data_IF_704506868359
#
_entry.id   IF_704506868359
#
_cell.length_a   1.000
_cell.length_b   1.000
_cell.length_c   1.000
_cell.angle_alpha   90.00
_cell.angle_beta   90.00
_cell.angle_gamma   90.00
#
_symmetry.space_group_name_H-M   'P 1'
#
loop_
_entity.id
_entity.type
_entity.pdbx_description
1 polymer ?
#
# COMPACT_ATOMS: atom_id res chain seq x y z
N UNK A 1 -17.75 8.41 -35.82
CA UNK A 1 -16.33 9.74 -35.86
C UNK A 1 -15.77 9.62 -37.47
N UNK A 2 -16.07 10.91 -38.05
CA UNK A 2 -14.67 11.11 -39.38
C UNK A 2 -14.06 11.71 -39.22
N UNK A 3 -12.68 10.92 -38.48
CA UNK A 3 -11.28 11.66 -37.83
C UNK A 3 -10.63 11.07 -39.39
N UNK A 4 -10.78 12.36 -40.27
CA UNK A 4 -9.83 12.28 -41.62
C UNK A 4 -8.11 12.14 -41.07
N UNK A 5 -7.94 10.72 -42.01
CA UNK A 5 -6.81 10.40 -41.61
C UNK A 5 -5.78 11.22 -42.00
N UNK A 6 -4.97 11.75 -41.35
CA UNK A 6 -3.73 12.73 -42.17
C UNK A 6 -2.58 12.16 -43.70
N UNK A 7 -2.91 12.49 -44.59
CA UNK A 7 -2.79 12.28 -45.94
C UNK A 7 -1.19 12.61 -46.10
N UNK A 8 -0.72 13.93 -45.49
CA UNK A 8 0.55 14.11 -45.34
C UNK A 8 1.16 14.03 -44.29
N UNK A 9 2.53 13.44 -44.03
CA UNK A 9 3.43 12.85 -42.93
C UNK A 9 4.29 13.19 -42.23
N UNK A 10 4.88 14.38 -43.35
CA UNK A 10 6.07 15.18 -42.66
C UNK A 10 6.43 15.70 -41.70
N UNK A 11 7.84 15.60 -40.50
CA UNK A 11 7.71 16.02 -39.39
C UNK A 11 7.68 17.41 -39.29
N UNK A 12 6.49 17.60 -38.51
CA UNK A 12 6.17 19.25 -37.94
C UNK A 12 7.26 19.37 -36.56
N UNK A 13 7.75 20.35 -36.19
CA UNK A 13 8.07 21.05 -35.32
C UNK A 13 7.17 20.75 -33.53
N UNK A 14 7.35 21.01 -32.91
CA UNK A 14 7.03 21.08 -31.30
C UNK A 14 5.46 21.50 -31.58
N UNK A 15 4.09 20.78 -32.13
CA UNK A 15 3.35 21.33 -31.90
C UNK A 15 2.43 20.52 -31.29
N UNK A 16 1.32 20.99 -29.74
CA UNK A 16 1.37 19.90 -29.15
C UNK A 16 0.02 19.41 -29.67
N UNK A 17 0.09 17.94 -30.27
CA UNK A 17 -0.90 16.84 -30.23
C UNK A 17 -1.65 16.99 -29.15
N UNK A 18 -2.89 18.16 -29.20
CA UNK A 18 -3.90 17.90 -28.35
C UNK A 18 -4.93 17.14 -29.11
N UNK A 19 -5.50 17.40 -29.59
CA UNK A 19 -6.77 16.13 -30.59
C UNK A 19 -6.26 15.02 -31.05
N UNK A 20 -4.93 14.75 -31.24
CA UNK A 20 -4.44 13.36 -31.10
C UNK A 20 -4.66 12.56 -30.18
N UNK A 21 -4.12 13.15 -29.30
CA UNK A 21 -4.38 13.14 -27.66
C UNK A 21 -6.01 12.15 -27.61
N UNK A 22 -6.66 13.23 -27.77
CA UNK A 22 -8.18 12.85 -27.13
C UNK A 22 -8.63 11.69 -27.97
N UNK A 23 -8.52 11.57 -29.36
CA UNK A 23 -8.85 10.70 -29.87
C UNK A 23 -8.43 9.15 -29.72
N UNK A 24 -7.11 9.02 -29.22
CA UNK A 24 -6.13 8.32 -28.97
C UNK A 24 -6.65 7.09 -27.45
N UNK A 25 -6.99 8.29 -26.01
CA UNK A 25 -7.80 7.79 -25.32
C UNK A 25 -9.42 7.41 -25.62
N UNK A 26 -10.13 7.82 -26.20
CA UNK A 26 -11.29 7.51 -27.02
C UNK A 26 -11.16 6.01 -27.78
N UNK A 27 -10.28 5.26 -28.53
CA UNK A 27 -10.23 4.66 -29.07
C UNK A 27 -9.66 3.44 -28.57
N UNK A 28 -8.45 3.96 -27.30
CA UNK A 28 -8.65 2.61 -25.68
C UNK A 28 -9.61 2.41 -25.11
N UNK A 29 -10.58 4.00 -24.88
CA UNK A 29 -11.62 3.55 -24.12
C UNK A 29 -12.94 2.75 -25.03
N UNK A 30 -12.84 2.57 -26.46
CA UNK A 30 -13.54 1.63 -26.94
C UNK A 30 -13.16 0.17 -27.03
N UNK A 31 -12.04 -0.53 -26.36
CA UNK A 31 -11.54 -1.35 -26.62
C UNK A 31 -9.92 -1.84 -27.69
N UNK A 32 -9.82 -0.47 -28.15
CA UNK A 32 -8.33 -0.87 -28.98
C UNK A 32 -7.25 -0.89 -28.87
N UNK A 33 -6.43 -2.14 -29.16
CA UNK A 33 -4.72 -1.75 -28.38
C UNK A 33 -3.98 -0.78 -28.85
N UNK A 34 -3.08 -0.32 -28.13
CA UNK A 34 -2.44 0.80 -28.26
C UNK A 34 -1.70 0.72 -29.90
N UNK A 35 -1.20 -0.55 -30.51
CA UNK A 35 -0.74 -0.47 -32.22
C UNK A 35 -1.87 -0.11 -32.88
N UNK A 36 -3.11 -0.43 -32.61
CA UNK A 36 -4.30 -0.32 -33.69
C UNK A 36 -4.38 1.49 -33.80
N UNK A 37 -4.71 2.07 -32.02
CA UNK A 37 -5.00 3.40 -31.35
C UNK A 37 -4.19 4.72 -32.10
N UNK A 38 -2.70 3.81 -32.11
CA UNK A 38 -1.57 5.08 -32.08
C UNK A 38 -1.67 5.12 -34.02
N UNK A 39 -1.76 3.37 -34.78
CA UNK A 39 -1.82 3.52 -36.33
C UNK A 39 -3.11 4.36 -36.96
N UNK A 40 -4.25 4.50 -36.12
CA UNK A 40 -5.66 5.54 -36.46
C UNK A 40 -5.52 6.63 -36.49
N UNK A 41 -4.74 7.46 -35.35
CA UNK A 41 -4.93 8.67 -34.72
C UNK A 41 -3.23 8.92 -35.60
N UNK A 42 -1.96 8.14 -36.21
CA UNK A 42 -1.36 8.83 -37.17
C UNK A 42 -0.11 9.13 -36.30
N UNK A 43 0.03 8.69 -34.96
CA UNK A 43 1.21 8.73 -34.37
C UNK A 43 2.05 7.45 -34.18
N UNK A 44 3.53 7.58 -33.55
CA UNK A 44 4.35 6.64 -33.37
C UNK A 44 3.65 5.91 -31.83
N UNK A 45 4.10 4.61 -32.04
CA UNK A 45 3.72 3.91 -30.95
C UNK A 45 4.35 4.00 -29.43
N UNK A 46 5.34 4.79 -29.82
CA UNK A 46 6.33 5.27 -28.36
C UNK A 46 5.47 6.25 -27.91
N UNK A 47 5.09 7.75 -28.75
CA UNK A 47 4.08 8.57 -28.15
C UNK A 47 2.81 8.16 -27.12
N UNK A 48 1.99 7.28 -27.89
CA UNK A 48 0.86 6.78 -27.34
C UNK A 48 1.26 6.01 -26.35
N UNK A 49 2.27 4.68 -26.21
CA UNK A 49 2.77 4.79 -24.71
C UNK A 49 3.48 5.35 -23.62
N UNK A 50 3.86 6.47 -24.45
CA UNK A 50 4.55 7.52 -23.42
C UNK A 50 3.19 8.40 -22.95
N UNK A 51 1.82 8.90 -23.50
CA UNK A 51 0.74 9.24 -23.07
C UNK A 51 0.01 8.53 -21.94
N UNK A 52 0.02 7.12 -22.25
CA UNK A 52 -0.91 6.17 -21.49
C UNK A 52 0.13 5.79 -20.08
N UNK A 53 1.20 5.82 -20.27
CA UNK A 53 2.00 5.16 -18.88
C UNK A 53 3.05 6.02 -18.66
N UNK A 54 3.23 7.50 -18.98
CA UNK A 54 4.02 8.60 -18.48
C UNK A 54 5.44 7.79 -19.16
N UNK A 55 6.77 9.10 -18.58
CA UNK A 55 7.66 9.09 -18.93
C UNK A 55 8.63 9.50 -18.04
N UNK A 56 9.67 9.12 -18.01
CA UNK A 56 11.01 9.27 -16.86
C UNK A 56 11.78 10.50 -18.16
N UNK A 57 12.16 11.78 -17.48
CA UNK A 57 13.02 12.73 -18.10
C UNK A 57 13.98 13.23 -17.27
N UNK A 58 15.01 12.27 -17.37
CA UNK A 58 15.91 12.84 -16.52
C UNK A 58 15.78 11.85 -14.92
N UNK A 59 15.82 12.45 -13.89
CA UNK A 59 15.47 12.65 -12.89
C UNK A 59 13.93 12.36 -12.32
N UNK A 60 12.94 13.35 -13.08
CA UNK A 60 11.82 13.63 -12.72
C UNK A 60 10.70 12.28 -13.71
N UNK A 61 9.99 12.16 -13.23
CA UNK A 61 8.91 11.24 -13.85
C UNK A 61 8.17 12.12 -14.24
N UNK A 62 7.91 11.92 -15.24
CA UNK A 62 6.31 12.40 -16.11
C UNK A 62 4.92 11.36 -15.62
N UNK A 63 4.09 11.37 -15.38
CA UNK A 63 3.21 11.02 -14.80
C UNK A 63 2.53 10.70 -16.42
N UNK A 64 1.58 9.67 -16.46
CA UNK A 64 0.48 9.62 -17.77
C UNK A 64 -0.72 10.50 -17.17
N UNK A 65 -0.70 11.36 -18.79
CA UNK A 65 -1.79 12.31 -18.96
C UNK A 65 -2.53 11.66 -19.57
N UNK A 66 -3.65 11.41 -18.67
CA UNK A 66 -5.08 10.91 -19.23
C UNK A 66 -5.84 12.46 -19.34
N UNK A 67 -6.96 12.44 -20.16
CA UNK A 67 -7.63 13.52 -20.65
C UNK A 67 -8.51 13.79 -18.99
N UNK A 68 -8.10 14.99 -18.54
CA UNK A 68 -9.15 15.03 -17.77
C UNK A 68 -10.68 14.61 -17.70
N UNK A 69 -11.71 13.84 -17.11
CA UNK A 69 -12.74 13.14 -17.84
C UNK A 69 -13.52 14.51 -16.54
N UNK A 70 -13.96 15.98 -16.74
CA UNK A 70 -14.46 16.73 -16.66
C UNK A 70 -13.49 18.30 -15.93
N UNK A 71 -13.52 18.93 -17.11
CA UNK A 71 -13.88 20.29 -17.50
C UNK A 71 -13.64 20.53 -19.26
N UNK A 72 -13.91 20.24 -19.90
CA UNK A 72 -14.44 20.60 -21.39
C UNK A 72 -14.87 22.04 -21.32
N UNK A 73 -13.89 23.08 -21.83
CA UNK A 73 -14.30 24.58 -22.63
C UNK A 73 -15.53 24.13 -23.72
N UNK A 74 -16.88 24.26 -23.67
CA UNK A 74 -18.02 24.00 -24.69
C UNK A 74 -17.39 25.53 -24.77
N UNK A 75 -18.08 25.34 -26.63
CA UNK A 75 -18.01 26.65 -27.21
C UNK A 75 -19.73 27.50 -26.53
N UNK A 76 -19.84 28.32 -26.78
CA UNK A 76 -21.19 28.94 -26.37
C UNK A 76 -22.30 29.04 -27.31
N UNK A 77 -23.54 28.47 -26.59
CA UNK A 77 -24.22 27.80 -26.93
C UNK A 77 -25.30 27.30 -25.43
N UNK A 78 -25.87 28.35 -25.26
CA UNK A 78 -27.10 27.50 -23.96
C UNK A 78 -27.65 26.94 -23.55
N UNK A 79 -26.20 26.20 -22.35
CA UNK A 79 -26.58 25.74 -21.08
C UNK A 79 -26.38 26.08 -19.69
N UNK A 80 -27.31 26.65 -19.33
CA UNK A 80 -27.22 27.43 -18.18
C UNK A 80 -26.53 27.00 -16.78
N UNK A 81 -25.42 27.39 -16.50
CA UNK A 81 -24.32 27.24 -15.40
C UNK A 81 -24.85 26.21 -14.41
N UNK A 82 -23.99 25.48 -13.95
CA UNK A 82 -24.70 24.49 -12.81
C UNK A 82 -24.99 25.48 -11.58
N UNK A 83 -26.70 25.18 -11.35
CA UNK A 83 -26.89 25.93 -10.40
C UNK A 83 -25.92 25.31 -9.05
N UNK A 84 -25.26 25.89 -8.35
CA UNK A 84 -24.47 25.89 -7.22
C UNK A 84 -25.84 26.16 -6.22
N UNK A 85 -26.27 25.55 -5.78
CA UNK A 85 -27.15 25.17 -4.60
C UNK A 85 -26.98 26.10 -3.11
N UNK A 86 -27.37 26.41 -2.57
CA UNK A 86 -26.92 27.56 -1.34
C UNK A 86 -25.98 26.95 -0.59
N UNK A 87 -24.65 27.21 -0.58
CA UNK A 87 -23.72 26.73 0.27
C UNK A 87 -24.20 27.59 1.70
N UNK A 88 -23.22 26.50 2.63
CA UNK A 88 -23.22 27.48 4.13
C UNK A 88 -22.72 28.18 4.03
N UNK A 89 -21.91 28.86 3.30
CA UNK A 89 -20.98 29.88 3.31
C UNK A 89 -21.00 30.92 1.64
N UNK A 90 -20.43 31.66 2.23
CA UNK A 90 -20.49 32.89 0.97
C UNK A 90 -19.61 32.19 0.36
N UNK A 91 -19.71 31.96 -1.24
CA UNK A 91 -18.49 31.94 -2.28
C UNK A 91 -17.79 33.03 -2.38
N UNK A 92 -17.10 33.30 -3.73
CA UNK A 92 -16.58 34.45 -4.36
C UNK A 92 -17.39 35.14 -5.05
N UNK A 93 -18.16 34.08 -6.19
CA UNK A 93 -19.56 35.09 -6.86
C UNK A 93 -20.14 35.74 -5.68
N UNK A 94 -20.89 35.25 -4.47
CA UNK A 94 -21.79 36.00 -3.60
C UNK A 94 -20.71 37.07 -3.23
N UNK A 95 -19.74 37.36 -2.86
CA UNK A 95 -18.68 38.46 -2.53
C UNK A 95 -18.69 39.45 -3.85
N UNK A 96 -18.74 38.72 -4.92
CA UNK A 96 -18.51 39.80 -6.06
C UNK A 96 -19.73 40.71 -6.26
N UNK A 97 -20.95 39.94 -6.32
CA UNK A 97 -22.54 40.37 -6.16
C UNK A 97 -22.71 41.35 -4.95
N UNK A 98 -22.09 40.74 -3.68
CA UNK A 98 -22.45 41.89 -2.57
C UNK A 98 -21.49 43.42 -2.68
N UNK A 99 -20.34 43.27 -3.80
CA UNK A 99 -19.57 44.13 -3.96
C UNK A 99 -20.60 45.39 -4.80
N UNK A 100 -20.53 44.45 -6.19
CA UNK A 100 -21.22 45.17 -7.18
C UNK A 100 -22.83 45.93 -6.78
N UNK A 101 -23.56 45.67 -5.79
CA UNK A 101 -24.89 46.09 -5.21
C UNK A 101 -24.42 46.96 -4.25
N UNK A 102 -23.21 47.25 -3.46
CA UNK A 102 -22.95 48.09 -2.81
C UNK A 102 -22.86 49.31 -3.35
N UNK A 103 -21.90 48.88 -5.15
CA UNK A 103 -21.83 50.26 -5.49
C UNK A 103 -22.94 51.07 -6.32
N UNK A 104 -23.67 50.20 -6.40
CA UNK A 104 -25.59 50.63 -6.99
C UNK A 104 -26.14 50.93 -5.49
N UNK A 105 -25.56 51.11 -4.23
CA UNK A 105 -26.41 51.91 -2.95
C UNK A 105 -27.35 50.60 -2.85
N UNK A 106 -27.42 49.49 -3.31
CA UNK A 106 -28.61 48.57 -2.59
C UNK A 106 -28.46 48.35 -1.39
N UNK A 107 -30.03 48.24 -0.40
CA UNK A 107 -29.86 47.93 0.78
C UNK A 107 -28.96 46.49 1.06
N UNK A 108 -28.68 46.53 2.65
CA UNK A 108 -28.45 45.14 3.17
C UNK A 108 -29.48 44.08 2.95
N UNK A 109 -30.78 44.12 3.41
CA UNK A 109 -32.19 43.64 3.22
C UNK A 109 -32.37 43.02 1.70
N UNK A 110 -32.15 44.02 0.89
CA UNK A 110 -32.41 43.48 -0.66
C UNK A 110 -31.16 42.61 -0.94
N UNK A 111 -29.72 42.48 -0.81
CA UNK A 111 -28.48 42.15 -1.19
C UNK A 111 -29.13 40.68 -0.90
N UNK A 112 -29.65 40.66 0.54
CA UNK A 112 -29.70 39.57 1.09
C UNK A 112 -30.86 38.53 0.59
N UNK A 113 -31.87 39.14 0.26
CA UNK A 113 -32.87 38.65 -0.67
C UNK A 113 -32.57 38.02 -1.59
N UNK A 114 -31.97 38.88 -2.69
CA UNK A 114 -31.12 38.21 -3.81
C UNK A 114 -30.22 37.07 -3.50
N UNK A 115 -29.78 36.72 -2.81
CA UNK A 115 -28.53 35.85 -2.53
C UNK A 115 -29.15 34.54 -1.71
N UNK A 116 -30.56 34.97 -1.09
CA UNK A 116 -30.62 33.33 -0.63
C UNK A 116 -30.28 33.53 0.80
N UNK A 117 -29.84 35.02 1.49
CA UNK A 117 -29.19 34.81 2.57
C UNK A 117 -30.14 35.72 3.83
N UNK A 118 -29.38 35.73 5.20
CA UNK A 118 -29.72 36.12 6.00
C UNK A 118 -29.32 37.61 6.13
N UNK A 119 -29.94 38.45 6.33
CA UNK A 119 -29.44 40.53 6.40
C UNK A 119 -28.13 40.43 6.99
N UNK A 120 -27.99 39.35 8.27
CA UNK A 120 -27.33 39.60 9.14
C UNK A 120 -25.92 38.55 8.89
N UNK A 121 -26.26 38.50 7.78
CA UNK A 121 -24.52 37.19 7.32
C UNK A 121 -24.03 38.27 6.36
N UNK A 122 -24.57 39.17 5.94
CA UNK A 122 -24.52 40.63 4.75
C UNK A 122 -23.46 41.15 5.55
N UNK A 123 -24.57 41.70 6.74
CA UNK A 123 -23.70 43.21 7.54
C UNK A 123 -22.37 42.48 8.47
N UNK A 124 -22.30 40.74 8.51
CA UNK A 124 -21.35 40.53 9.18
C UNK A 124 -19.94 40.14 8.14
N UNK A 125 -20.45 40.32 6.83
CA UNK A 125 -19.13 39.87 6.33
C UNK A 125 -18.98 41.46 5.38
N UNK A 126 -19.58 42.48 5.34
CA UNK A 126 -19.16 43.84 5.09
C UNK A 126 -18.93 44.33 6.24
N UNK A 127 -18.71 44.10 7.57
CA UNK A 127 -18.17 44.83 8.46
C UNK A 127 -16.85 44.41 8.76
N UNK A 128 -16.61 43.12 8.56
CA UNK A 128 -15.55 42.44 8.55
C UNK A 128 -14.38 42.65 7.72
N UNK A 129 -14.92 43.22 6.59
CA UNK A 129 -14.23 43.12 5.67
C UNK A 129 -14.31 44.59 4.59
N UNK A 130 -14.83 45.46 5.25
CA UNK A 130 -14.83 46.80 4.71
C UNK A 130 -12.92 47.30 5.15
N UNK A 131 -12.46 48.31 4.67
CA UNK A 131 -11.56 48.79 4.64
C UNK A 131 -11.65 50.81 5.09
N UNK A 132 -11.28 50.86 6.13
CA UNK A 132 -11.41 52.61 5.53
C UNK A 132 -10.75 53.21 4.73
N UNK A 133 -10.86 54.28 3.64
CA UNK A 133 -10.60 55.15 3.53
C UNK A 133 -9.65 56.20 3.53
N UNK A 134 -8.07 56.51 3.44
CA UNK A 134 -7.67 57.77 4.41
C UNK A 134 -8.49 58.72 4.05
N UNK A 135 -8.91 59.19 3.27
CA UNK A 135 -9.83 60.54 3.30
C UNK A 135 -11.22 60.59 3.65
N UNK A 136 -11.55 59.39 4.71
CA UNK A 136 -12.82 59.27 4.68
C UNK A 136 -13.85 58.16 4.32
N UNK A 137 -14.82 57.39 4.29
CA UNK A 137 -15.43 56.59 3.89
C UNK A 137 -14.99 55.20 4.05
N UNK A 138 -15.59 53.93 3.48
CA UNK A 138 -15.22 53.05 3.23
C UNK A 138 -15.38 52.14 2.02
N UNK A 139 -14.71 51.14 1.85
CA UNK A 139 -14.75 50.28 0.84
C UNK A 139 -14.55 48.83 0.78
N UNK A 140 -15.22 48.00 0.10
CA UNK A 140 -15.27 46.38 0.22
C UNK A 140 -14.99 45.55 -1.05
N UNK A 141 -13.71 44.88 -0.55
CA UNK A 141 -13.21 44.11 -2.11
C UNK A 141 -12.94 42.74 -1.73
N UNK A 142 -13.99 42.04 -2.72
CA UNK A 142 -14.47 40.75 -2.74
C UNK A 142 -13.19 39.58 -2.71
N UNK A 143 -12.09 39.96 -3.72
CA UNK A 143 -11.18 38.73 -3.85
C UNK A 143 -10.19 38.55 -2.56
N UNK A 144 -10.25 39.71 -1.80
CA UNK A 144 -9.11 40.22 -0.23
C UNK A 144 -10.25 39.30 0.52
N UNK A 145 -11.96 39.81 0.42
CA UNK A 145 -12.48 38.73 1.33
C UNK A 145 -12.43 37.58 1.21
N UNK A 146 -12.41 36.80 0.31
CA UNK A 146 -12.44 35.97 0.02
C UNK A 146 -10.94 34.93 0.54
N UNK A 147 -9.64 35.90 -0.20
CA UNK A 147 -8.27 35.03 0.38
C UNK A 147 -8.41 35.13 2.08
N UNK A 148 -9.21 35.94 2.60
CA UNK A 148 -9.05 36.02 4.00
C UNK A 148 -9.66 35.02 4.56
N UNK A 149 -11.20 34.75 3.57
CA UNK A 149 -11.80 33.63 4.34
C UNK A 149 -11.43 31.78 3.96
N UNK A 150 -10.27 32.02 3.18
CA UNK A 150 -9.76 30.96 2.47
C UNK A 150 -8.52 30.85 3.87
N UNK A 151 -7.78 31.84 4.13
CA UNK A 151 -6.38 31.90 5.11
C UNK A 151 -7.34 31.50 6.42
N UNK A 152 -8.57 32.07 6.81
CA UNK A 152 -8.93 31.34 8.35
C UNK A 152 -9.44 29.74 7.70
N UNK A 153 -9.76 29.47 6.93
CA UNK A 153 -10.46 28.16 6.75
C UNK A 153 -9.19 27.10 7.34
N UNK A 154 -8.27 27.32 7.36
CA UNK A 154 -7.25 25.70 7.92
C UNK A 154 -7.46 26.26 9.49
N UNK A 155 -8.41 24.99 9.88
CA UNK A 155 -7.88 25.31 11.74
C UNK A 155 -7.15 24.00 12.10
N UNK A 156 -5.40 24.14 12.41
CA UNK A 156 -4.44 22.89 12.12
C UNK A 156 -4.96 22.76 13.92
N UNK A 157 -5.55 21.65 14.37
CA UNK A 157 -5.90 20.89 15.77
C UNK A 157 -4.35 20.29 15.73
N UNK A 158 -3.40 20.46 16.78
CA UNK A 158 -2.20 18.93 16.66
C UNK A 158 -3.30 17.80 17.08
N UNK A 159 -2.37 16.97 16.33
CA UNK A 159 -3.21 15.82 16.33
C UNK A 159 -3.08 14.69 17.66
N UNK A 160 -3.50 13.56 18.08
CA UNK A 160 -3.76 12.66 19.27
C UNK A 160 -1.90 12.57 19.19
N UNK A 161 -1.69 11.80 18.57
CA UNK A 161 -0.20 11.76 18.72
C UNK A 161 1.16 12.70 18.88
N UNK A 162 0.74 13.98 18.11
CA UNK A 162 1.28 14.97 18.20
C UNK A 162 1.64 15.74 19.65
N UNK A 163 0.29 15.32 20.62
CA UNK A 163 -0.18 15.98 21.72
C UNK A 163 0.66 14.93 23.12
N UNK A 164 0.85 13.69 22.77
CA UNK A 164 1.32 12.53 23.59
C UNK A 164 2.62 11.47 23.02
N UNK A 165 3.65 12.48 24.15
CA UNK A 165 4.74 12.07 23.59
C UNK A 165 5.22 10.26 23.55
N UNK A 166 4.50 10.13 24.97
CA UNK A 166 4.46 8.54 25.41
C UNK A 166 3.89 7.60 24.06
N UNK A 167 2.76 8.30 23.40
CA UNK A 167 2.22 7.73 22.74
C UNK A 167 2.54 7.37 21.41
N UNK A 168 3.40 8.53 20.68
CA UNK A 168 3.98 9.00 20.07
C UNK A 168 5.58 8.48 19.32
N UNK A 169 6.20 7.98 20.98
CA UNK A 169 7.30 7.28 20.80
C UNK A 169 7.38 5.79 21.15
N UNK A 170 5.92 5.43 21.64
CA UNK A 170 5.47 3.49 21.42
C UNK A 170 5.19 3.60 19.95
N UNK A 171 4.66 4.06 19.30
CA UNK A 171 4.02 4.30 18.10
C UNK A 171 5.57 4.36 16.77
N UNK A 172 6.43 5.12 17.40
CA UNK A 172 7.48 5.01 16.41
C UNK A 172 8.47 3.92 16.69
N UNK A 173 8.87 3.38 17.85
CA UNK A 173 9.44 2.25 18.37
C UNK A 173 8.95 0.72 17.59
N UNK A 174 7.44 0.87 17.62
CA UNK A 174 7.05 -0.30 16.89
C UNK A 174 7.05 -0.17 15.61
N UNK A 175 6.77 0.75 14.76
CA UNK A 175 6.77 1.01 13.37
C UNK A 175 8.37 0.91 12.96
N UNK A 176 9.52 1.43 13.94
CA UNK A 176 11.09 0.78 13.59
C UNK A 176 11.22 -0.63 13.76
N UNK A 177 10.08 -1.66 14.67
CA UNK A 177 10.68 -2.70 14.45
C UNK A 177 10.27 -3.55 13.07
N UNK A 178 8.80 -2.69 12.18
CA UNK A 178 8.10 -3.21 11.29
C UNK A 178 6.73 -3.78 11.31
N UNK A 179 5.94 -3.17 12.47
CA UNK A 179 4.83 -3.57 12.87
C UNK A 179 4.15 -3.17 12.03
N UNK A 180 2.51 -3.67 11.76
CA UNK A 180 1.78 -2.74 11.14
C UNK A 180 0.95 -1.34 11.92
N UNK A 181 0.35 -0.52 11.06
CA UNK A 181 -0.57 0.34 12.07
C UNK A 181 -2.07 -0.41 12.42
N UNK A 182 -1.93 -1.14 12.18
CA UNK A 182 -3.17 -2.50 13.02
C UNK A 182 -2.67 -2.97 14.17
N UNK A 183 -1.59 -3.39 14.25
CA UNK A 183 -0.81 -4.02 15.29
C UNK A 183 -0.99 -3.18 16.21
N UNK A 184 0.01 -1.93 16.20
CA UNK A 184 0.60 -1.14 16.97
C UNK A 184 -0.83 -0.73 18.02
N UNK A 185 -1.67 -0.56 17.18
CA UNK A 185 -3.19 -0.17 17.74
C UNK A 185 -3.69 -1.31 18.78
N UNK A 186 -3.40 -2.26 18.41
CA UNK A 186 -4.41 -3.47 19.31
C UNK A 186 -3.15 -3.78 20.49
N UNK A 187 -1.96 -3.77 20.03
CA UNK A 187 -0.85 -3.47 21.47
C UNK A 187 -1.27 -2.56 22.12
N UNK A 188 -1.75 -1.51 21.74
CA UNK A 188 -1.83 -0.40 22.57
C UNK A 188 -2.57 -0.60 23.51
N UNK A 189 -4.09 -1.40 23.13
CA UNK A 189 -5.43 -1.36 23.83
C UNK A 189 -4.89 -2.56 25.41
N UNK A 190 -4.23 -3.75 23.92
CA UNK A 190 -3.73 -4.80 25.10
C UNK A 190 -3.14 -3.76 26.43
N UNK A 191 -1.77 -2.83 26.22
CA UNK A 191 -0.74 -2.85 26.98
C UNK A 191 -1.36 -1.52 28.03
N UNK A 192 -2.82 -1.08 27.47
CA UNK A 192 -3.27 0.54 28.20
C UNK A 192 -4.60 0.34 28.23
N UNK A 193 -5.08 -1.01 28.54
CA UNK A 193 -6.51 -1.37 28.49
C UNK A 193 -7.46 0.27 29.08
N UNK A 194 -7.06 1.10 30.48
CA UNK A 194 -7.44 1.81 31.29
C UNK A 194 -7.40 3.52 30.98
N UNK A 195 -6.91 3.09 29.61
CA UNK A 195 -6.20 4.82 29.14
C UNK A 195 -6.80 4.92 27.80
N UNK A 196 -7.41 5.58 27.88
CA UNK A 196 -8.15 6.03 26.30
C UNK A 196 -7.28 7.04 25.57
N UNK A 197 -6.42 7.66 26.20
CA UNK A 197 -5.07 8.65 25.69
C UNK A 197 -4.29 7.83 24.78
N UNK A 198 -4.02 6.71 25.03
CA UNK A 198 -3.20 5.87 24.40
C UNK A 198 -3.76 5.27 23.13
N UNK A 199 -5.22 5.44 23.21
CA UNK A 199 -5.64 4.28 22.22
C UNK A 199 -6.00 5.55 20.46
N UNK A 200 -5.59 4.79 19.78
CA UNK A 200 -5.47 5.26 18.36
C UNK A 200 -6.26 4.21 17.29
N UNK A 201 -6.88 4.88 16.29
CA UNK A 201 -7.13 3.76 14.99
C UNK A 201 -6.38 3.74 14.36
N UNK A 202 -5.93 3.00 13.79
CA UNK A 202 -5.30 2.65 13.16
C UNK A 202 -4.47 3.82 11.29
N UNK A 203 -5.78 4.14 10.83
CA UNK A 203 -6.07 5.44 10.07
C UNK A 203 -5.66 6.72 11.20
N UNK A 204 -5.60 6.84 12.03
CA UNK A 204 -4.78 7.61 12.70
C UNK A 204 -3.29 7.62 12.42
N UNK A 205 -2.88 6.52 12.65
CA UNK A 205 -1.17 6.28 12.52
C UNK A 205 -0.77 6.59 10.55
N UNK A 206 -1.95 6.19 10.03
CA UNK A 206 -1.63 6.29 8.56
C UNK A 206 -1.88 7.46 8.38
N UNK A 207 -2.81 8.67 8.56
CA UNK A 207 -2.99 10.18 8.58
C UNK A 207 -1.49 10.62 8.39
N UNK A 208 -0.71 10.70 10.49
CA UNK A 208 -0.11 11.11 10.78
C UNK A 208 1.63 10.52 10.04
N UNK A 209 1.55 9.22 9.46
CA UNK A 209 2.66 9.25 8.29
C UNK A 209 2.49 10.07 6.55
N UNK A 210 1.24 10.54 6.52
CA UNK A 210 0.90 10.32 4.59
C UNK A 210 0.58 12.28 5.12
N UNK A 211 -0.07 12.85 5.67
CA UNK A 211 -0.12 14.24 5.66
C UNK A 211 1.18 15.40 6.43
N UNK A 212 1.93 15.52 5.63
CA UNK A 212 3.28 16.26 5.63
C UNK A 212 2.78 17.43 6.61
N UNK A 213 1.52 17.88 6.78
CA UNK A 213 1.17 19.21 7.45
C UNK A 213 1.28 18.95 8.61
N UNK A 214 1.13 17.41 9.71
CA UNK A 214 0.76 17.94 10.71
C UNK A 214 2.35 17.17 11.22
N UNK A 215 3.20 16.85 10.83
CA UNK A 215 4.52 16.60 11.31
C UNK A 215 4.48 15.81 12.45
N UNK A 216 3.79 14.68 13.24
CA UNK A 216 4.02 14.22 13.81
C UNK A 216 4.70 13.07 14.23
N UNK A 217 4.78 12.52 12.79
CA UNK A 217 6.38 11.27 12.93
C UNK A 217 7.31 11.28 11.68
N UNK A 218 8.57 10.82 12.52
CA UNK A 218 9.63 10.92 11.17
C UNK A 218 9.34 10.50 9.63
N UNK A 219 9.94 11.03 8.99
CA UNK A 219 9.48 10.41 7.13
C UNK A 219 9.82 9.68 6.94
N UNK A 220 10.61 8.99 7.41
CA UNK A 220 11.77 7.46 7.40
C UNK A 220 10.71 6.61 7.78
N UNK A 221 10.25 6.64 8.80
CA UNK A 221 8.82 5.54 9.14
C UNK A 221 8.36 4.99 8.23
N UNK A 222 7.80 6.15 6.65
CA UNK A 222 6.95 5.34 5.98
C UNK A 222 7.67 4.10 4.95
N UNK A 223 9.30 4.62 4.91
CA UNK A 223 9.77 2.85 4.68
C UNK A 223 9.62 1.97 5.03
N UNK A 224 9.33 1.67 6.86
CA UNK A 224 8.88 0.82 7.74
C UNK A 224 7.68 -0.50 7.26
N UNK A 225 6.70 0.69 6.31
CA UNK A 225 5.71 0.03 6.01
C UNK A 225 5.24 -1.40 5.14
N UNK A 226 4.61 -1.98 4.99
CA UNK A 226 4.82 -3.49 4.28
C UNK A 226 4.97 -3.01 2.99
N UNK A 227 4.84 -2.06 2.47
CA UNK A 227 4.20 -2.06 0.49
C UNK A 227 4.68 -0.29 0.62
N UNK A 228 5.81 -0.47 0.29
CA UNK A 228 6.17 1.22 -0.78
C UNK A 228 5.28 1.58 -1.91
N UNK A 229 4.37 1.03 -2.46
CA UNK A 229 3.46 0.80 -3.67
C UNK A 229 2.27 2.02 -3.63
N UNK A 230 2.56 2.79 -4.15
CA UNK A 230 1.14 4.02 -4.26
C UNK A 230 0.18 3.74 -5.41
N UNK A 231 0.34 2.50 -5.95
CA UNK A 231 -0.99 1.41 -6.97
C UNK A 231 -0.33 -0.02 -7.26
N UNK A 232 -1.39 -1.06 -7.20
CA UNK A 232 -1.79 -2.25 -7.74
C UNK A 232 -1.09 -2.35 -8.94
N UNK A 233 -0.18 -3.35 -9.28
CA UNK A 233 0.61 -4.09 -10.31
C UNK A 233 -0.85 -5.23 -11.09
N UNK A 234 -0.82 -4.68 -12.49
CA UNK A 234 -1.45 -6.15 -13.08
C UNK A 234 -1.00 -7.51 -12.85
N UNK A 235 -1.32 -8.47 -12.71
CA UNK A 235 -1.07 -9.61 -11.98
C UNK A 235 0.02 -9.93 -13.96
N UNK A 236 1.35 -10.26 -13.65
CA UNK A 236 1.62 -10.86 -14.79
C UNK A 236 1.11 -12.26 -14.84
N UNK A 237 0.80 -12.87 -16.02
CA UNK A 237 0.73 -14.29 -16.28
C UNK A 237 2.01 -14.99 -16.16
N UNK A 238 2.47 -15.88 -15.79
CA UNK A 238 3.44 -16.74 -15.38
C UNK A 238 3.45 -17.56 -16.92
N UNK A 239 4.39 -17.47 -17.51
CA UNK A 239 5.12 -18.04 -18.42
C UNK A 239 6.01 -19.39 -18.11
N UNK A 240 5.06 -20.50 -17.71
CA UNK A 240 5.86 -22.09 -17.09
C UNK A 240 7.31 -22.25 -17.04
N UNK A 241 8.05 -22.39 -16.36
CA UNK A 241 9.34 -23.67 -16.39
C UNK A 241 8.77 -24.57 -15.34
N UNK A 242 8.24 -25.79 -16.37
CA UNK A 242 7.90 -27.20 -15.71
C UNK A 242 9.29 -27.77 -14.55
N UNK A 243 9.07 -27.92 -13.40
CA UNK A 243 10.35 -28.32 -12.46
C UNK A 243 10.10 -30.03 -13.14
N UNK A 244 11.64 -30.71 -13.02
CA UNK A 244 11.35 -32.06 -13.09
C UNK A 244 10.75 -32.75 -12.11
N UNK A 245 9.69 -33.63 -11.82
CA UNK A 245 9.28 -34.31 -10.95
C UNK A 245 10.03 -35.28 -10.07
N UNK A 246 10.01 -34.54 -9.04
CA UNK A 246 10.78 -35.44 -7.34
C UNK A 246 10.10 -36.93 -7.75
N UNK A 247 10.67 -38.08 -7.53
CA UNK A 247 10.56 -39.24 -7.42
C UNK A 247 9.90 -39.75 -6.46
N UNK A 248 8.60 -40.48 -6.43
CA UNK A 248 8.09 -40.85 -5.13
C UNK A 248 7.71 -40.15 -3.90
N UNK A 249 7.07 -38.99 -4.42
CA UNK A 249 6.39 -37.97 -3.44
C UNK A 249 5.35 -38.42 -2.55
N UNK A 250 4.94 -37.64 -1.59
CA UNK A 250 3.79 -38.14 -0.98
C UNK A 250 2.92 -36.79 -0.87
N UNK A 251 1.72 -37.16 -1.30
CA UNK A 251 0.99 -35.66 -1.68
C UNK A 251 0.22 -35.41 -0.13
N UNK A 252 0.18 -34.14 -0.43
CA UNK A 252 -0.63 -33.43 0.81
C UNK A 252 -1.76 -34.06 1.39
N UNK A 253 -2.51 -34.71 0.29
CA UNK A 253 -3.56 -35.01 0.69
C UNK A 253 -3.90 -36.49 1.23
N UNK A 254 -2.46 -37.46 1.38
CA UNK A 254 -2.12 -38.48 2.54
C UNK A 254 -1.72 -38.29 3.88
N UNK A 255 -2.37 -36.48 4.37
CA UNK A 255 -2.19 -36.45 5.21
C UNK A 255 -2.85 -37.15 6.54
N UNK A 256 -2.58 -37.25 7.47
CA UNK A 256 -3.52 -37.42 8.63
C UNK A 256 -4.19 -36.20 8.84
N UNK A 257 -6.07 -35.81 8.99
CA UNK A 257 -6.54 -35.39 9.26
C UNK A 257 -6.73 -34.24 10.27
N UNK A 258 -5.79 -34.59 11.38
CA UNK A 258 -5.36 -33.44 12.07
C UNK A 258 -4.17 -32.06 11.66
N UNK A 259 -3.88 -32.82 10.66
CA UNK A 259 -2.77 -31.82 9.63
C UNK A 259 -3.65 -31.04 9.20
N UNK A 260 -5.13 -30.91 9.13
CA UNK A 260 -6.07 -30.00 8.14
C UNK A 260 -6.69 -28.88 8.54
N UNK A 261 -6.51 -28.30 10.22
CA UNK A 261 -7.85 -27.70 10.59
C UNK A 261 -6.50 -26.60 11.43
N UNK A 262 -5.52 -26.90 11.60
CA UNK A 262 -4.21 -25.99 12.17
C UNK A 262 -4.26 -26.26 13.51
N UNK A 263 -4.75 -27.15 14.28
CA UNK A 263 -5.82 -27.08 15.85
C UNK A 263 -4.25 -27.94 16.40
N UNK A 264 -3.73 -28.88 15.55
CA UNK A 264 -2.82 -29.68 16.24
C UNK A 264 -1.48 -29.20 15.94
N UNK A 265 -0.65 -28.51 17.11
CA UNK A 265 0.83 -27.97 16.53
C UNK A 265 1.61 -28.98 16.44
N UNK A 266 2.79 -28.55 15.38
CA UNK A 266 3.88 -29.34 15.09
C UNK A 266 3.56 -30.09 13.65
N UNK A 267 2.86 -29.04 12.53
CA UNK A 267 3.02 -29.49 11.39
C UNK A 267 3.45 -28.17 10.70
N UNK A 268 4.49 -28.03 9.76
CA UNK A 268 5.08 -26.93 9.21
C UNK A 268 5.43 -27.08 8.04
N UNK A 269 5.19 -25.23 7.13
CA UNK A 269 5.05 -25.13 5.97
C UNK A 269 6.35 -24.36 5.83
N UNK A 270 6.93 -25.12 4.74
CA UNK A 270 8.58 -24.97 4.05
C UNK A 270 8.66 -24.14 2.40
N UNK A 271 9.28 -23.31 2.75
CA UNK A 271 9.72 -22.77 1.15
C UNK A 271 10.92 -22.54 0.90
N UNK A 272 11.44 -21.77 0.17
CA UNK A 272 12.74 -21.22 -0.48
C UNK A 272 12.76 -19.84 -0.86
N UNK A 273 13.25 -18.72 0.06
CA UNK A 273 13.26 -17.40 -0.22
C UNK A 273 14.69 -17.61 -1.66
N UNK A 274 14.43 -17.21 -2.98
CA UNK A 274 15.95 -17.11 -3.37
C UNK A 274 16.60 -15.84 -3.49
N UNK A 275 18.20 -16.02 -3.60
CA UNK A 275 18.60 -14.91 -3.44
C UNK A 275 19.01 -14.66 -4.96
N UNK A 276 19.94 -13.32 -5.03
CA UNK A 276 20.65 -12.88 -6.76
C UNK A 276 20.90 -14.27 -7.49
N UNK A 277 20.43 -14.48 -8.74
CA UNK A 277 21.24 -15.35 -9.65
C UNK A 277 21.02 -16.57 -9.31
N UNK A 278 20.29 -16.98 -7.98
CA UNK A 278 20.08 -18.83 -7.25
C UNK A 278 21.06 -18.98 -6.84
N UNK A 279 22.44 -17.98 -6.34
CA UNK A 279 23.46 -18.44 -5.65
C UNK A 279 23.40 -18.61 -4.05
N UNK A 280 22.43 -18.41 -3.76
CA UNK A 280 22.20 -18.40 -2.50
C UNK A 280 20.50 -18.11 -1.71
N UNK A 281 19.79 -18.78 -1.12
CA UNK A 281 18.46 -18.85 -0.57
C UNK A 281 18.44 -18.96 1.03
N UNK A 282 17.51 -18.73 1.53
CA UNK A 282 17.09 -18.54 3.16
C UNK A 282 15.75 -19.31 3.12
N UNK A 283 16.05 -21.06 3.62
CA UNK A 283 14.71 -21.38 3.92
C UNK A 283 13.49 -20.93 4.93
N UNK A 284 12.83 -21.21 4.99
CA UNK A 284 11.42 -20.23 5.60
C UNK A 284 10.37 -21.49 6.09
N UNK A 285 10.28 -21.79 7.33
CA UNK A 285 9.65 -22.93 8.28
C UNK A 285 8.97 -21.85 8.84
N UNK A 286 7.50 -22.20 8.56
CA UNK A 286 6.15 -21.71 9.54
C UNK A 286 5.13 -22.82 10.21
N UNK A 287 5.34 -23.01 11.62
CA UNK A 287 4.13 -23.68 12.15
C UNK A 287 3.12 -23.67 11.97
N UNK A 288 2.13 -24.15 11.57
CA UNK A 288 1.02 -24.02 11.06
C UNK A 288 -0.49 -23.71 12.17
N UNK A 289 0.07 -23.92 13.07
CA UNK A 289 -1.49 -23.40 14.42
C UNK A 289 -0.78 -22.22 15.12
N UNK A 290 1.01 -22.08 15.62
CA UNK A 290 1.41 -20.90 16.06
C UNK A 290 1.87 -19.45 15.22
N UNK A 291 2.31 -19.95 14.16
CA UNK A 291 2.63 -18.84 13.04
C UNK A 291 4.31 -19.00 13.35
N UNK A 292 4.74 -19.76 13.97
CA UNK A 292 6.41 -19.23 14.63
C UNK A 292 7.27 -19.49 13.29
N UNK A 293 7.91 -18.62 13.00
CA UNK A 293 8.99 -18.75 11.77
C UNK A 293 10.22 -19.36 12.03
N UNK A 294 11.25 -20.02 11.59
CA UNK A 294 12.47 -20.06 11.51
C UNK A 294 12.91 -20.24 10.22
N UNK A 295 14.41 -19.13 10.40
CA UNK A 295 15.08 -19.14 9.11
C UNK A 295 16.36 -19.80 8.94
N UNK A 296 16.33 -20.87 7.61
CA UNK A 296 17.40 -21.35 7.38
C UNK A 296 18.13 -21.68 6.49
N UNK A 297 20.05 -20.65 6.75
CA UNK A 297 20.87 -19.98 6.23
C UNK A 297 21.61 -20.99 5.35
N UNK A 298 21.39 -20.39 3.91
CA UNK A 298 21.96 -20.96 3.02
C UNK A 298 22.43 -20.53 1.40
N UNK A 299 23.93 -19.97 2.36
CA UNK A 299 24.72 -18.60 1.84
C UNK A 299 25.07 -19.47 0.06
N UNK A 300 25.39 -20.72 0.10
CA UNK A 300 25.85 -21.33 -1.07
C UNK A 300 25.07 -22.61 -1.90
N UNK A 301 24.07 -21.71 -2.55
CA UNK A 301 23.02 -22.55 -2.87
C UNK A 301 22.00 -22.93 -2.63
N UNK A 302 21.12 -23.97 -3.52
CA UNK A 302 19.72 -24.37 -3.14
C UNK A 302 19.87 -25.47 -3.33
N UNK A 303 20.78 -26.60 -3.84
CA UNK A 303 20.94 -27.83 -3.91
C UNK A 303 20.07 -28.81 -2.97
N UNK A 304 19.60 -29.59 -3.52
CA UNK A 304 18.81 -30.79 -2.60
C UNK A 304 19.37 -31.50 -1.24
N UNK A 305 21.01 -31.51 -1.30
CA UNK A 305 21.64 -32.02 -0.60
C UNK A 305 21.78 -30.86 0.79
N UNK A 306 22.08 -30.01 0.04
CA UNK A 306 22.57 -28.31 0.54
C UNK A 306 21.23 -28.39 1.76
N UNK A 307 19.97 -27.74 1.17
CA UNK A 307 18.79 -27.94 1.47
C UNK A 307 18.36 -28.87 2.47
N UNK A 308 18.49 -30.45 2.72
CA UNK A 308 18.06 -31.20 3.25
C UNK A 308 19.32 -30.89 4.89
N UNK A 309 20.73 -30.90 4.58
CA UNK A 309 21.56 -30.53 5.73
C UNK A 309 21.72 -29.55 6.80
N UNK A 310 20.73 -28.53 6.05
CA UNK A 310 20.50 -27.60 6.74
C UNK A 310 19.30 -27.34 7.54
N UNK A 311 18.15 -28.02 7.11
CA UNK A 311 16.93 -28.61 7.67
C UNK A 311 17.09 -29.23 8.52
N UNK A 312 17.80 -30.62 8.49
CA UNK A 312 18.18 -31.46 9.53
C UNK A 312 18.71 -30.75 10.36
N UNK A 313 19.29 -29.35 10.45
CA UNK A 313 20.61 -29.44 11.70
C UNK A 313 19.17 -28.10 12.36
N UNK A 314 18.29 -27.57 11.48
CA UNK A 314 17.80 -26.60 12.25
C UNK A 314 16.36 -27.42 12.88
N UNK A 315 16.28 -28.46 12.53
CA UNK A 315 15.07 -29.56 13.41
C UNK A 315 15.79 -30.17 14.50
N UNK A 316 16.67 -30.15 14.78
CA UNK A 316 16.97 -30.77 15.98
C UNK A 316 18.02 -29.65 16.72
N UNK A 317 17.25 -28.41 16.28
CA UNK A 317 17.80 -27.04 17.43
C UNK A 317 16.03 -27.09 18.42
N UNK A 318 15.56 -27.65 18.40
CA UNK A 318 14.17 -27.46 18.55
C UNK A 318 13.57 -29.52 19.26
N UNK A 319 12.96 -29.17 20.51
CA UNK A 319 12.32 -31.06 20.82
C UNK A 319 11.63 -31.48 19.59
N UNK A 320 12.17 -32.77 19.73
CA UNK A 320 11.33 -33.53 18.66
C UNK A 320 10.18 -33.66 18.54
N UNK A 321 9.35 -33.55 19.66
CA UNK A 321 7.45 -33.09 19.60
C UNK A 321 7.33 -32.33 19.32
N UNK A 322 7.78 -31.04 19.26
CA UNK A 322 7.66 -29.56 17.86
C UNK A 322 7.24 -30.58 16.65
N UNK A 323 7.82 -31.50 16.24
CA UNK A 323 7.96 -31.98 14.84
C UNK A 323 6.84 -33.13 14.69
N UNK A 324 5.61 -33.08 13.98
CA UNK A 324 4.57 -34.13 13.35
C UNK A 324 5.22 -34.19 11.90
N UNK A 325 5.00 -32.73 10.92
CA UNK A 325 4.97 -32.85 9.41
C UNK A 325 5.61 -32.09 8.85
N UNK A 326 6.31 -31.94 7.78
CA UNK A 326 7.13 -31.09 7.07
C UNK A 326 6.49 -30.89 5.50
N UNK A 327 5.59 -29.71 5.23
CA UNK A 327 5.16 -29.66 3.82
C UNK A 327 5.91 -28.84 3.11
N UNK A 328 6.26 -29.09 1.63
CA UNK A 328 7.02 -28.07 1.14
C UNK A 328 6.04 -28.21 -0.48
N UNK A 329 6.77 -27.27 -1.44
CA UNK A 329 6.08 -27.43 -2.85
C UNK A 329 7.22 -28.69 -3.45
N UNK A 330 6.56 -28.62 -4.88
CA UNK A 330 7.66 -29.79 -6.02
C UNK A 330 8.75 -29.36 -6.36
N UNK A 331 9.80 -28.24 -5.87
CA UNK A 331 11.10 -27.76 -6.05
C UNK A 331 11.92 -28.90 -5.62
N UNK A 332 12.43 -28.31 -6.67
CA UNK A 332 13.57 -30.01 -7.07
C UNK A 332 14.73 -30.02 -5.80
N UNK A 333 15.11 -28.74 -4.99
CA UNK A 333 15.51 -28.14 -4.05
C UNK A 333 14.67 -29.88 -2.36
N UNK A 334 13.77 -30.09 -2.90
CA UNK A 334 13.32 -31.19 -2.13
C UNK A 334 13.45 -32.61 -2.70
N UNK A 335 14.22 -32.71 -3.75
CA UNK A 335 14.49 -34.09 -4.03
C UNK A 335 15.48 -34.91 -3.41
N UNK A 336 16.35 -34.79 -2.26
CA UNK A 336 16.48 -35.47 -1.02
C UNK A 336 15.34 -35.86 0.25
N UNK A 337 13.83 -35.74 -0.15
CA UNK A 337 12.89 -35.42 1.46
C UNK A 337 13.12 -36.84 1.85
N UNK A 338 12.99 -37.74 1.17
CA UNK A 338 13.37 -39.63 2.05
C UNK A 338 14.63 -39.74 2.93
N UNK A 339 15.61 -39.08 2.63
CA UNK A 339 17.00 -38.95 3.26
C UNK A 339 16.63 -37.85 4.16
N UNK A 340 15.80 -36.73 4.32
CA UNK A 340 15.79 -36.46 5.33
C UNK A 340 14.63 -36.86 6.27
N UNK A 341 13.37 -37.29 5.61
CA UNK A 341 12.59 -38.11 6.38
C UNK A 341 12.86 -39.20 7.87
N UNK A 342 13.80 -39.93 6.76
CA UNK A 342 15.25 -41.12 7.26
C UNK A 342 15.63 -40.58 8.58
N UNK A 343 16.65 -39.45 8.38
CA UNK A 343 17.65 -38.34 9.16
C UNK A 343 16.99 -38.17 10.41
N UNK A 344 15.98 -37.81 10.25
CA UNK A 344 14.63 -36.62 11.24
C UNK A 344 13.31 -37.30 11.82
N UNK A 345 12.89 -38.25 11.50
CA UNK A 345 11.95 -39.14 11.76
C UNK A 345 10.66 -38.06 11.07
N UNK A 346 10.69 -37.25 10.33
CA UNK A 346 9.88 -36.03 9.85
C UNK A 346 9.01 -36.52 8.50
N UNK A 347 7.66 -36.99 8.31
CA UNK A 347 6.85 -37.23 7.17
C UNK A 347 7.34 -36.11 6.37
N UNK A 348 7.44 -35.74 5.32
CA UNK A 348 7.38 -34.58 4.23
C UNK A 348 6.23 -35.03 3.26
N UNK A 349 5.32 -34.17 3.06
CA UNK A 349 3.79 -33.68 2.54
C UNK A 349 4.65 -33.11 1.08
N UNK A 350 4.03 -33.22 -0.39
CA UNK A 350 4.34 -32.01 -1.20
C UNK A 350 2.63 -31.85 -1.31
N UNK A 351 2.78 -30.23 -2.01
CA UNK A 351 1.98 -29.56 -2.63
C UNK A 351 1.21 -29.67 -3.57
N UNK A 352 -0.17 -30.22 -3.93
CA UNK A 352 0.02 -30.31 -5.63
C UNK A 352 0.53 -29.49 -6.58
N UNK A 353 0.74 -29.39 -7.87
CA UNK A 353 1.18 -28.90 -8.93
C UNK A 353 0.14 -27.56 -9.16
N UNK A 354 0.46 -26.63 -8.81
CA UNK A 354 -0.34 -25.34 -9.69
C UNK A 354 -0.98 -24.76 -8.46
N UNK A 355 -0.80 -25.07 -6.94
CA UNK A 355 -2.01 -25.09 -6.05
C UNK A 355 -1.04 -24.23 -4.62
N UNK A 356 -1.25 -22.87 -4.99
CA UNK A 356 -0.19 -22.34 -4.03
C UNK A 356 -0.78 -21.93 -2.86
N UNK A 357 -2.12 -22.00 -2.54
CA UNK A 357 -2.92 -21.47 -1.67
C UNK A 357 -2.64 -22.85 -0.97
N UNK A 358 -1.84 -23.88 -0.92
CA UNK A 358 -1.89 -25.28 0.50
C UNK A 358 -0.89 -24.82 0.69
N UNK A 359 -0.44 -23.28 0.58
CA UNK A 359 0.69 -22.83 1.34
C UNK A 359 0.58 -21.23 1.68
N UNK A 360 -0.54 -20.69 2.19
CA UNK A 360 -0.99 -19.29 2.23
C UNK A 360 -0.30 -18.79 3.36
N UNK A 361 0.26 -19.69 4.50
CA UNK A 361 1.02 -18.98 5.54
C UNK A 361 2.48 -19.02 4.96
N UNK A 362 3.08 -19.63 4.29
CA UNK A 362 4.55 -19.59 3.59
C UNK A 362 4.45 -17.85 2.90
N UNK A 363 3.44 -17.99 2.08
CA UNK A 363 3.47 -16.63 0.88
C UNK A 363 3.21 -15.26 1.67
N UNK A 364 2.10 -15.63 2.80
CA UNK A 364 2.36 -14.48 3.92
C UNK A 364 3.80 -14.09 4.23
N UNK A 365 4.04 -14.90 4.63
CA UNK A 365 5.28 -14.86 5.86
C UNK A 365 6.35 -14.68 4.94
N UNK A 366 6.87 -15.19 4.13
CA UNK A 366 7.95 -14.76 2.72
C UNK A 366 7.39 -13.26 1.90
N UNK A 367 6.35 -13.05 2.07
CA UNK A 367 5.88 -11.35 1.97
C UNK A 367 6.18 -10.11 3.19
N UNK A 368 6.38 -11.04 4.37
CA UNK A 368 6.95 -10.18 5.48
C UNK A 368 8.46 -10.00 5.37
N UNK A 369 8.94 -11.30 5.32
CA UNK A 369 10.64 -11.17 5.52
C UNK A 369 11.38 -10.57 4.41
N UNK A 370 10.70 -10.20 2.81
CA UNK A 370 11.25 -9.30 2.07
C UNK A 370 11.16 -7.75 2.10
N UNK A 371 10.61 -7.67 3.42
CA UNK A 371 10.90 -6.34 4.12
C UNK A 371 12.56 -6.72 4.90
N UNK A 372 13.18 -7.42 5.24
CA UNK A 372 14.43 -7.65 5.59
C UNK A 372 15.29 -8.17 4.24
N UNK A 373 14.49 -8.75 3.24
CA UNK A 373 15.15 -9.40 2.29
C UNK A 373 14.73 -9.54 0.81
N UNK A 374 15.00 -8.14 0.51
CA UNK A 374 14.60 -7.54 -0.59
C UNK A 374 14.75 -8.22 -2.03
N UNK A 375 13.55 -8.79 -2.80
CA UNK A 375 13.86 -9.21 -4.15
C UNK A 375 15.10 -9.29 -5.19
N UNK A 376 16.04 -9.94 -5.15
CA UNK A 376 17.23 -10.00 -6.12
C UNK A 376 18.56 -9.91 -5.69
N UNK A 377 18.49 -9.19 -4.10
CA UNK A 377 20.01 -9.18 -3.53
C UNK A 377 20.65 -10.50 -2.81
N UNK A 378 21.97 -10.41 -2.76
CA UNK A 378 22.04 -11.57 -2.34
C UNK A 378 22.48 -11.69 -0.84
N UNK A 379 21.80 -13.12 -0.96
CA UNK A 379 21.19 -13.40 0.66
C UNK A 379 22.71 -14.14 1.09
N UNK A 380 23.92 -14.50 0.90
CA UNK A 380 24.79 -14.63 1.69
C UNK A 380 25.55 -13.93 2.34
N UNK A 381 25.04 -12.47 2.34
CA UNK A 381 25.90 -11.49 2.74
C UNK A 381 25.19 -11.26 4.60
N UNK A 382 24.08 -12.03 5.01
CA UNK A 382 23.54 -12.30 5.74
C UNK A 382 23.93 -12.90 6.89
N UNK A 383 24.13 -12.82 8.16
CA UNK A 383 25.03 -14.06 8.79
C UNK A 383 23.47 -15.18 9.41
N UNK A 384 23.89 -15.76 10.23
CA UNK A 384 22.72 -16.79 10.87
C UNK A 384 22.28 -16.15 11.57
N UNK A 385 22.92 -15.17 12.94
CA UNK A 385 22.45 -14.90 14.21
C UNK A 385 22.24 -13.65 13.18
N UNK A 386 21.89 -12.87 11.98
CA UNK A 386 21.23 -11.80 11.68
C UNK A 386 20.01 -12.55 10.88
N UNK A 387 19.75 -13.68 10.50
CA UNK A 387 18.47 -14.44 10.08
C UNK A 387 17.48 -14.94 11.58
N UNK A 388 18.36 -15.34 12.87
CA UNK A 388 17.70 -15.19 13.89
C UNK A 388 16.94 -14.09 14.76
N UNK A 389 17.66 -13.05 14.62
CA UNK A 389 17.36 -11.81 14.94
C UNK A 389 15.93 -11.30 14.36
N UNK A 390 16.18 -11.86 12.72
CA UNK A 390 14.83 -11.18 12.11
C UNK A 390 14.11 -12.51 11.88
N UNK A 391 13.62 -13.48 12.22
CA UNK A 391 13.12 -14.72 12.84
C UNK A 391 12.69 -14.25 14.22
N UNK A 392 12.84 -13.65 15.27
CA UNK A 392 12.90 -13.08 16.48
C UNK A 392 12.29 -12.18 16.75
N UNK A 393 11.98 -11.01 15.46
CA UNK A 393 11.01 -10.25 15.31
C UNK A 393 10.18 -10.16 14.78
N UNK A 394 9.77 -11.30 13.94
CA UNK A 394 8.69 -11.89 13.41
C UNK A 394 7.49 -12.74 14.10
N UNK A 395 8.19 -13.25 15.45
CA UNK A 395 7.94 -14.11 16.38
C UNK A 395 7.52 -12.93 17.61
N UNK A 396 8.18 -11.81 17.48
CA UNK A 396 7.27 -11.27 18.06
C UNK A 396 6.25 -10.23 17.90
N UNK A 397 5.90 -10.39 16.72
CA UNK A 397 4.68 -9.43 16.03
C UNK A 397 3.28 -10.04 15.90
N UNK A 398 2.18 -9.47 17.51
CA UNK A 398 1.29 -10.11 16.86
C UNK A 398 0.15 -10.04 15.89
N UNK A 399 -0.89 -11.14 15.81
CA UNK A 399 -1.24 -11.59 14.51
C UNK A 399 -2.66 -11.30 15.06
N UNK A 400 -3.57 -11.20 14.56
CA UNK A 400 -4.65 -10.96 14.18
C UNK A 400 -5.37 -12.78 14.08
N UNK A 401 -4.78 -13.32 13.47
CA UNK A 401 -5.37 -15.20 13.24
C UNK A 401 -4.78 -15.95 14.71
N UNK A 402 -4.36 -15.02 15.26
CA UNK A 402 -3.71 -15.98 16.76
C UNK A 402 -4.49 -15.20 18.10
N UNK A 403 -5.72 -14.28 17.56
CA UNK A 403 -6.64 -13.28 18.83
C UNK A 403 -5.67 -11.96 19.03
N UNK A 404 -4.26 -11.92 18.47
CA UNK A 404 -3.24 -10.92 18.43
C UNK A 404 -2.08 -11.34 19.53
N UNK A 405 -2.51 -12.40 19.93
CA UNK A 405 -0.49 -13.06 20.79
C UNK A 405 0.33 -13.12 19.22
N UNK A 406 1.58 -13.03 20.18
CA UNK A 406 2.68 -13.16 19.37
C UNK A 406 3.10 -14.64 18.72
N UNK A 407 3.36 -15.08 17.94
CA UNK A 407 3.72 -16.64 17.72
C UNK A 407 4.75 -17.22 18.85
N UNK A 408 5.79 -16.33 18.98
CA UNK A 408 6.40 -16.69 20.56
C UNK A 408 5.57 -17.01 21.74
N UNK A 409 4.64 -16.39 22.44
CA UNK A 409 3.76 -16.21 23.05
C UNK A 409 2.71 -17.57 23.18
N UNK A 410 1.95 -18.04 21.44
CA UNK A 410 1.23 -18.85 21.41
C UNK A 410 2.39 -20.03 21.17
N UNK A 411 3.60 -20.49 21.11
CA UNK A 411 4.48 -21.60 20.93
C UNK A 411 4.59 -21.34 22.26
N UNK A 412 5.20 -20.69 23.88
CA UNK A 412 5.42 -20.81 24.52
C UNK A 412 4.15 -21.66 25.55
N UNK A 413 3.00 -21.07 24.94
CA UNK A 413 2.02 -21.42 25.88
C UNK A 413 1.38 -22.88 25.56
N UNK A 414 1.97 -23.49 24.32
CA UNK A 414 2.00 -25.02 24.06
C UNK A 414 3.45 -25.98 24.11
N UNK A 415 4.21 -25.38 24.92
CA UNK A 415 5.15 -26.10 25.14
C UNK A 415 4.82 -26.17 26.88
N UNK A 416 4.01 -25.16 27.60
CA UNK A 416 3.99 -25.52 28.77
C UNK A 416 2.59 -25.79 29.37
N UNK A 417 1.84 -26.84 28.23
CA UNK A 417 0.32 -27.66 28.06
C UNK A 417 1.24 -28.41 27.93
N UNK A 418 2.40 -29.04 27.14
CA UNK A 418 2.74 -30.76 27.09
C UNK A 418 4.09 -30.83 27.96
N UNK A 419 4.12 -29.82 28.93
CA UNK A 419 4.61 -30.21 30.17
C UNK A 419 4.21 -30.75 31.18
#
# INVERSE_FOLDING_TARGET
MDFEIRKDRNRQGRKPLTRERAAYFQLMEQGYSTREAARIVGIDRRTGKKWRNGHKRGRKAVPPIYPQHGHGSVAAGDLEAPSCGPSRFLQERDRIHIADRLREQASIRQIAAELGRSPSTISREIRRNRRTMPKGGWYYRPHTAQARADARRPRPKTGKIGHNPELRDFIQDHLTMRWSPEQICQALRARFPDRPEMHVTHETIYQALYVQGRGELRRELTKSLRTGRARRRPQRQAHKRTSRPIKDMVLISERPAEAADRAVPGHWEGDLIIGKDGRSAIGTLVERATRYVMLVHLPIGHSAVATRNALAATVQALPPHLWRSLTWDQGSEMAAHKAFTVATNIPVYFCDPASPWQRGSNENTNGLLRQYFPKGTDLSAHTPDHLELVAAELNSRPRKTLGWETPAERLAKLLDLAS
#
